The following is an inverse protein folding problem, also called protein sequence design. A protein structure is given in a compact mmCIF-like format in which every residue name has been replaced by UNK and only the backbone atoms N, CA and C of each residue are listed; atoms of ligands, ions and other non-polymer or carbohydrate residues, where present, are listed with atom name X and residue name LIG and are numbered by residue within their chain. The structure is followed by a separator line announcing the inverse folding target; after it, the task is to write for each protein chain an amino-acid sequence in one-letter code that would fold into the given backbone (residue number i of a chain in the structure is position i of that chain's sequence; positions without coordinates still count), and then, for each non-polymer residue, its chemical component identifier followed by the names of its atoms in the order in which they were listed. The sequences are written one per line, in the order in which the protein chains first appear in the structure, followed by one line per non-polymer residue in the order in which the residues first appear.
data_IF_906266288582
#
_entry.id   IF_906266288582
#
_cell.length_a   1.000
_cell.length_b   1.000
_cell.length_c   1.000
_cell.angle_alpha   90.00
_cell.angle_beta   90.00
_cell.angle_gamma   90.00
#
_symmetry.space_group_name_H-M   'P 1'
#
loop_
_entity.id
_entity.type
_entity.pdbx_description
1 polymer ?
#
# COMPACT_ATOMS: atom_id res chain seq x y z
N UNK A 1 -5.48 -19.22 4.52
CA UNK A 1 -6.53 -19.73 5.41
C UNK A 1 -6.27 -20.59 6.16
N UNK A 2 -7.12 -20.58 7.35
CA UNK A 2 -6.39 -21.39 8.54
C UNK A 2 -6.78 -23.30 8.90
N UNK A 3 -6.18 -23.99 7.42
CA UNK A 3 -6.65 -25.47 7.19
C UNK A 3 -5.58 -26.55 7.92
N UNK A 4 -4.61 -25.70 8.88
CA UNK A 4 -3.95 -26.48 9.48
C UNK A 4 -4.47 -27.18 10.89
N UNK A 5 -5.35 -26.21 11.34
CA UNK A 5 -5.34 -25.87 12.92
C UNK A 5 -7.12 -27.28 12.49
N UNK A 6 -7.65 -27.26 11.97
CA UNK A 6 -8.59 -28.15 11.93
C UNK A 6 -8.16 -29.56 11.53
N UNK A 7 -6.80 -29.96 10.54
CA UNK A 7 -7.00 -30.94 10.55
C UNK A 7 -5.79 -31.91 11.66
N UNK A 8 -5.10 -30.97 12.01
CA UNK A 8 -4.19 -31.16 13.58
C UNK A 8 -5.08 -32.07 14.65
N UNK A 9 -6.78 -31.20 14.72
CA UNK A 9 -7.47 -31.34 15.80
C UNK A 9 -8.23 -33.04 15.63
N UNK A 10 -9.09 -32.85 14.43
CA UNK A 10 -9.36 -33.80 13.75
C UNK A 10 -8.32 -35.21 13.85
N UNK A 11 -7.17 -34.85 13.39
CA UNK A 11 -6.05 -36.29 13.75
C UNK A 11 -5.89 -36.69 15.06
N UNK A 12 -6.21 -35.58 16.30
CA UNK A 12 -5.77 -35.77 17.58
C UNK A 12 -7.04 -36.65 18.45
N UNK A 13 -8.48 -36.46 18.14
CA UNK A 13 -9.25 -36.73 18.36
C UNK A 13 -9.30 -38.52 17.55
N UNK A 14 -8.89 -38.99 16.30
CA UNK A 14 -8.94 -40.00 15.58
C UNK A 14 -7.80 -41.03 16.38
N UNK A 15 -6.68 -40.70 16.56
CA UNK A 15 -5.94 -40.78 17.11
C UNK A 15 -6.47 -41.49 18.74
N UNK A 16 -6.83 -40.62 19.53
CA UNK A 16 -7.18 -40.92 20.64
C UNK A 16 -8.24 -42.33 20.29
N UNK A 17 -9.11 -42.44 19.69
CA UNK A 17 -10.25 -43.29 19.26
C UNK A 17 -10.00 -44.47 19.14
N UNK A 18 -8.67 -44.23 18.09
CA UNK A 18 -7.87 -45.69 17.57
C UNK A 18 -7.41 -46.35 18.48
N UNK A 19 -6.49 -45.50 19.52
CA UNK A 19 -5.97 -45.75 20.87
C UNK A 19 -6.84 -46.54 22.24
N UNK A 20 -8.08 -46.28 22.06
CA UNK A 20 -8.95 -46.99 22.64
C UNK A 20 -9.59 -48.19 22.35
N UNK A 21 -9.52 -48.22 20.43
CA UNK A 21 -9.86 -49.67 20.37
C UNK A 21 -8.35 -50.59 19.69
N UNK A 22 -7.29 -50.65 20.65
CA UNK A 22 -6.26 -50.87 20.52
C UNK A 22 -5.37 -50.86 19.65
N UNK A 23 -5.49 -50.13 18.88
CA UNK A 23 -4.63 -49.79 17.51
C UNK A 23 -3.25 -49.34 18.29
N UNK A 24 -1.96 -49.50 18.50
CA UNK A 24 -0.54 -49.62 18.97
C UNK A 24 -0.03 -47.89 18.70
N UNK A 25 -0.09 -48.25 17.25
CA UNK A 25 0.50 -47.27 16.33
C UNK A 25 -0.30 -45.80 15.56
N UNK A 26 -1.70 -45.71 16.66
CA UNK A 26 -2.42 -44.49 16.24
C UNK A 26 -1.54 -43.20 17.12
N UNK A 27 -0.84 -43.87 18.08
CA UNK A 27 -0.27 -42.54 18.22
C UNK A 27 0.77 -41.56 17.49
N UNK A 28 1.13 -42.06 16.08
CA UNK A 28 2.03 -41.54 15.23
C UNK A 28 1.48 -40.52 14.16
N UNK A 29 -0.11 -41.02 14.37
CA UNK A 29 -0.96 -40.48 13.41
C UNK A 29 -1.19 -38.64 13.22
N UNK A 30 -0.70 -38.60 14.83
CA UNK A 30 -0.50 -36.69 15.39
C UNK A 30 0.85 -35.87 14.52
N UNK A 31 1.73 -36.47 14.80
CA UNK A 31 3.29 -35.53 14.37
C UNK A 31 3.18 -35.90 13.24
N UNK A 32 2.77 -37.32 12.09
CA UNK A 32 2.59 -37.47 10.55
C UNK A 32 1.54 -36.25 10.20
N UNK A 33 0.50 -35.74 10.59
CA UNK A 33 -0.04 -34.81 9.87
C UNK A 33 0.31 -33.41 10.08
N UNK A 34 0.95 -33.50 11.49
CA UNK A 34 2.22 -32.17 11.92
C UNK A 34 3.16 -31.67 10.76
N UNK A 35 4.12 -32.78 10.49
CA UNK A 35 4.83 -32.95 9.33
C UNK A 35 4.46 -32.93 7.92
N UNK A 36 3.16 -33.11 7.42
CA UNK A 36 2.26 -33.03 6.48
C UNK A 36 1.90 -31.44 6.38
N UNK A 37 1.61 -30.58 7.74
CA UNK A 37 1.06 -29.10 7.66
C UNK A 37 2.33 -28.35 7.90
N UNK A 38 3.54 -28.56 8.54
CA UNK A 38 4.65 -27.75 7.67
C UNK A 38 4.91 -28.05 6.71
N UNK A 39 5.04 -29.38 5.95
CA UNK A 39 5.89 -29.34 4.78
C UNK A 39 5.03 -28.71 3.26
N UNK A 40 3.55 -28.46 3.78
CA UNK A 40 2.41 -28.46 3.17
C UNK A 40 2.74 -26.52 3.14
N UNK A 41 2.60 -26.28 3.93
CA UNK A 41 2.70 -24.43 4.37
C UNK A 41 4.13 -23.96 3.70
N UNK A 42 5.36 -24.62 4.17
CA UNK A 42 6.59 -24.28 3.13
C UNK A 42 6.42 -24.42 1.90
N UNK A 43 6.38 -25.20 1.31
CA UNK A 43 5.70 -25.53 0.04
C UNK A 43 5.32 -24.63 -0.95
N UNK A 44 4.25 -24.29 -0.06
CA UNK A 44 2.94 -22.99 -0.82
C UNK A 44 3.61 -21.45 -0.38
N UNK A 45 4.15 -21.28 0.61
CA UNK A 45 4.44 -20.32 1.15
C UNK A 45 6.24 -19.81 0.08
N UNK A 46 7.21 -21.10 -0.18
CA UNK A 46 8.09 -20.48 -1.32
C UNK A 46 7.55 -20.53 -2.46
N UNK A 47 6.68 -21.03 -3.01
CA UNK A 47 5.92 -21.30 -4.58
C UNK A 47 4.81 -20.22 -4.70
N UNK A 48 4.36 -19.38 -3.26
CA UNK A 48 4.04 -18.86 -4.05
C UNK A 48 4.05 -17.21 -4.93
N UNK A 49 5.30 -16.82 -4.47
CA UNK A 49 6.14 -15.43 -5.32
C UNK A 49 5.88 -15.93 -6.75
N UNK A 50 7.25 -16.55 -6.59
CA UNK A 50 7.47 -17.02 -8.25
C UNK A 50 6.39 -17.88 -9.06
N UNK A 51 5.37 -18.98 -8.92
CA UNK A 51 3.88 -18.92 -9.44
C UNK A 51 3.11 -17.47 -9.59
N UNK A 52 3.32 -16.72 -8.84
CA UNK A 52 2.54 -15.34 -9.38
C UNK A 52 3.00 -14.81 -9.73
N UNK A 53 4.34 -14.47 -9.97
CA UNK A 53 4.98 -14.02 -10.94
C UNK A 53 5.16 -14.47 -12.22
N UNK A 54 5.33 -15.96 -12.31
CA UNK A 54 4.72 -16.46 -13.52
C UNK A 54 3.66 -16.55 -14.45
N UNK A 55 2.53 -16.41 -13.64
CA UNK A 55 1.22 -16.19 -14.02
C UNK A 55 0.61 -14.81 -14.41
N UNK A 56 2.22 -13.48 -13.75
CA UNK A 56 1.83 -12.33 -13.95
C UNK A 56 0.18 -11.61 -13.21
N UNK A 57 -0.13 -12.21 -12.27
CA UNK A 57 -0.63 -11.58 -11.15
C UNK A 57 -0.33 -11.71 -9.97
N UNK A 58 1.41 -11.46 -10.19
CA UNK A 58 1.66 -10.04 -8.66
C UNK A 58 1.66 -8.64 -9.24
N UNK A 59 1.37 -8.47 -8.23
CA UNK A 59 0.84 -6.83 -8.22
C UNK A 59 2.85 -6.23 -8.51
N UNK A 60 2.20 -5.58 -9.33
CA UNK A 60 4.32 -4.51 -9.31
C UNK A 60 4.42 -4.31 -7.87
N UNK A 61 5.42 -4.03 -7.00
CA UNK A 61 6.02 -3.28 -5.82
C UNK A 61 5.50 -1.82 -5.89
N UNK A 62 4.98 -1.28 -4.79
CA UNK A 62 4.12 -0.04 -4.68
C UNK A 62 5.50 0.73 -4.49
N UNK A 63 6.02 1.37 -5.51
CA UNK A 63 7.19 1.94 -5.51
C UNK A 63 6.23 3.47 -6.18
N UNK A 64 5.49 3.57 -6.65
CA UNK A 64 4.99 5.03 -7.60
C UNK A 64 4.38 5.82 -6.71
N UNK A 65 4.06 7.25 -6.90
CA UNK A 65 3.67 8.20 -6.71
C UNK A 65 2.32 8.77 -6.82
N UNK A 66 1.38 8.82 -5.88
CA UNK A 66 0.29 9.95 -5.91
C UNK A 66 0.86 11.50 -5.75
N UNK A 67 0.89 12.05 -6.95
CA UNK A 67 1.01 13.59 -6.47
C UNK A 67 -0.60 14.29 -6.55
N UNK A 68 -0.90 15.21 -5.38
CA UNK A 68 -1.49 16.18 -4.51
C UNK A 68 -1.48 17.09 -5.58
N UNK A 69 -2.05 17.74 -6.54
CA UNK A 69 -1.59 19.07 -7.16
C UNK A 69 -0.81 18.69 -8.67
N UNK A 70 -1.20 19.40 -9.61
CA UNK A 70 -0.94 19.21 -11.08
C UNK A 70 -0.45 20.35 -11.21
N UNK A 71 -0.07 21.48 -10.61
CA UNK A 71 0.37 22.46 -10.78
C UNK A 71 2.14 22.00 -11.63
N UNK A 72 2.32 23.37 -12.44
CA UNK A 72 3.73 23.32 -13.02
C UNK A 72 4.69 22.35 -12.10
N UNK A 73 4.94 22.78 -11.08
CA UNK A 73 6.16 22.10 -10.57
C UNK A 73 5.87 20.98 -9.97
N UNK A 74 4.92 20.19 -9.81
CA UNK A 74 4.08 19.03 -9.30
C UNK A 74 4.24 18.24 -11.02
N UNK A 75 3.97 18.73 -11.98
CA UNK A 75 3.99 18.21 -13.24
C UNK A 75 5.43 18.17 -13.47
N UNK A 76 6.87 19.13 -13.41
CA UNK A 76 8.18 18.90 -13.71
C UNK A 76 8.26 17.33 -12.69
N UNK A 77 8.00 17.45 -11.45
CA UNK A 77 8.34 16.10 -10.78
C UNK A 77 7.74 15.46 -11.60
N UNK A 78 6.75 14.94 -11.63
CA UNK A 78 6.11 14.12 -12.36
C UNK A 78 6.58 13.25 -13.80
N UNK A 79 7.10 14.23 -14.59
CA UNK A 79 7.72 13.96 -15.87
C UNK A 79 9.28 13.53 -15.23
N UNK A 80 9.96 13.79 -14.27
CA UNK A 80 11.09 13.10 -13.81
C UNK A 80 10.74 12.17 -13.34
N UNK A 81 10.36 11.71 -12.65
CA UNK A 81 9.49 10.50 -12.26
C UNK A 81 9.81 9.39 -13.26
N UNK A 82 8.13 9.72 -14.12
CA UNK A 82 8.02 8.59 -14.78
C UNK A 82 9.18 8.67 -15.92
N UNK A 83 10.12 9.52 -16.37
CA UNK A 83 11.46 8.91 -17.17
C UNK A 83 12.39 8.35 -16.79
N UNK A 84 11.97 7.91 -15.33
CA UNK A 84 13.20 7.18 -14.80
C UNK A 84 11.87 5.71 -13.97
N UNK A 85 10.71 5.42 -15.33
CA UNK A 85 9.86 4.36 -15.25
C UNK A 85 9.08 4.20 -13.88
N UNK A 86 9.22 5.07 -13.06
CA UNK A 86 8.37 5.22 -11.72
C UNK A 86 6.86 5.45 -12.26
N UNK A 87 5.91 4.49 -11.80
CA UNK A 87 4.78 4.80 -11.58
C UNK A 87 4.17 5.98 -11.00
N UNK A 88 3.63 7.00 -11.87
CA UNK A 88 3.24 8.84 -11.13
C UNK A 88 1.36 8.41 -11.75
N UNK A 89 0.98 9.31 -10.63
CA UNK A 89 -0.66 9.76 -10.66
C UNK A 89 -0.77 11.08 -10.19
N UNK A 90 -1.14 11.75 -10.85
CA UNK A 90 -1.13 13.11 -10.32
C UNK A 90 -2.95 13.10 -9.81
N UNK A 91 -3.36 14.22 -9.71
CA UNK A 91 -4.59 14.62 -9.08
C UNK A 91 -4.50 16.29 -8.65
N UNK A 92 -5.73 16.50 -9.26
CA UNK A 92 -6.08 17.94 -8.64
C UNK A 92 -7.62 18.19 -9.43
N UNK A 93 -7.91 19.31 -8.43
CA UNK A 93 -9.70 19.61 -8.62
C UNK A 93 -9.59 21.55 -9.64
N UNK A 94 -8.57 21.69 -10.05
CA UNK A 94 -8.53 22.72 -10.86
C UNK A 94 -8.68 22.20 -12.60
N UNK A 95 -9.82 22.18 -13.12
CA UNK A 95 -9.58 21.63 -14.74
C UNK A 95 -8.15 22.14 -15.73
N UNK A 96 -7.84 23.62 -15.19
CA UNK A 96 -6.86 23.90 -16.11
C UNK A 96 -5.58 23.08 -15.72
N UNK A 97 -4.96 23.14 -14.58
CA UNK A 97 -3.93 22.10 -14.50
C UNK A 97 -4.07 20.53 -15.05
N UNK A 98 -5.44 19.93 -14.47
CA UNK A 98 -5.94 18.43 -15.41
C UNK A 98 -5.23 19.01 -17.18
N UNK A 99 -5.97 19.71 -17.63
CA UNK A 99 -5.86 19.57 -18.70
C UNK A 99 -4.27 19.80 -19.49
N UNK A 100 -3.34 20.23 -18.29
CA UNK A 100 -2.23 20.55 -19.03
C UNK A 100 -1.59 19.49 -18.73
N UNK A 101 -1.80 19.13 -17.49
CA UNK A 101 -0.63 17.80 -17.12
C UNK A 101 -1.77 16.52 -18.81
N UNK A 102 -2.33 16.36 -18.86
CA UNK A 102 -2.63 15.81 -19.97
C UNK A 102 -1.99 15.53 -21.46
N UNK A 103 -1.98 17.03 -21.30
CA UNK A 103 -1.27 17.34 -22.49
C UNK A 103 0.44 17.21 -22.80
N UNK A 104 0.71 16.90 -21.28
CA UNK A 104 2.12 16.44 -20.75
C UNK A 104 2.48 14.85 -20.98
N UNK A 105 1.30 14.25 -21.18
CA UNK A 105 1.27 12.73 -21.41
C UNK A 105 1.01 12.12 -19.50
N UNK A 106 0.97 12.85 -18.58
CA UNK A 106 0.89 12.40 -17.35
C UNK A 106 -0.59 11.75 -17.33
N UNK A 107 -0.54 10.54 -16.05
CA UNK A 107 -1.74 10.09 -15.54
C UNK A 107 -2.36 11.19 -14.78
N UNK A 108 -3.98 11.64 -14.81
CA UNK A 108 -4.55 12.60 -14.03
C UNK A 108 -5.40 12.63 -13.80
N UNK A 109 -6.58 12.40 -12.24
CA UNK A 109 -7.50 12.06 -12.14
C UNK A 109 -8.04 14.23 -11.66
N UNK A 110 -9.30 14.10 -12.35
CA UNK A 110 -9.74 15.59 -12.51
C UNK A 110 -10.81 14.97 -10.92
N UNK A 111 -10.17 15.53 -9.84
CA UNK A 111 -12.12 16.10 -8.77
C UNK A 111 -10.76 15.69 -7.09
N UNK A 112 -11.49 15.57 -6.14
CA UNK A 112 -10.85 15.13 -4.95
C UNK A 112 -10.43 13.78 -4.41
N UNK A 113 -9.11 13.53 -4.48
CA UNK A 113 -8.69 12.08 -4.25
C UNK A 113 -9.23 11.48 -2.79
N UNK A 114 -10.00 12.41 -2.23
CA UNK A 114 -10.45 11.42 -1.01
C UNK A 114 -12.13 11.26 -1.43
N UNK A 115 -12.54 11.45 -2.31
CA UNK A 115 -14.26 11.07 -2.44
C UNK A 115 -14.35 9.64 -3.23
N UNK A 116 -15.41 9.24 -2.75
CA UNK A 116 -16.01 8.03 -2.85
C UNK A 116 -16.06 7.77 -4.50
N UNK A 117 -16.20 8.77 -5.26
CA UNK A 117 -15.62 8.58 -6.78
C UNK A 117 -14.44 8.25 -6.95
N UNK A 118 -13.62 8.63 -6.38
CA UNK A 118 -12.04 8.77 -6.38
C UNK A 118 -12.11 7.29 -6.28
N UNK A 119 -12.38 6.71 -5.05
CA UNK A 119 -12.13 5.78 -4.64
C UNK A 119 -12.25 4.09 -6.04
N UNK A 120 -13.29 4.42 -6.77
CA UNK A 120 -13.50 3.83 -8.06
C UNK A 120 -12.48 3.57 -9.47
N UNK A 121 -12.32 4.91 -9.60
CA UNK A 121 -12.48 6.13 -10.71
C UNK A 121 -10.56 5.88 -10.78
N UNK A 122 -10.01 6.42 -9.04
CA UNK A 122 -8.42 6.73 -9.26
C UNK A 122 -7.76 5.39 -9.42
N UNK A 123 -6.97 4.65 -10.15
CA UNK A 123 -6.10 3.93 -10.10
C UNK A 123 -4.80 4.01 -9.62
N UNK A 124 -4.79 3.62 -8.23
CA UNK A 124 -3.49 3.74 -7.52
C UNK A 124 -2.45 1.94 -7.64
N UNK A 125 -2.58 1.29 -9.22
CA UNK A 125 -1.89 0.24 -9.20
C UNK A 125 0.01 0.52 -9.04
N UNK A 126 0.30 0.35 -8.27
CA UNK A 126 1.68 0.35 -8.27
C UNK A 126 2.33 1.61 -7.02
N UNK A 127 1.65 2.60 -6.83
CA UNK A 127 1.40 3.59 -6.43
C UNK A 127 1.23 3.34 -4.76
N UNK A 128 2.49 3.77 -3.98
CA UNK A 128 2.82 3.52 -2.46
C UNK A 128 3.06 4.22 -1.83
N UNK A 129 2.99 5.97 -2.70
CA UNK A 129 3.35 6.85 -1.88
C UNK A 129 3.05 8.33 -2.01
N UNK A 130 2.51 8.49 -1.23
CA UNK A 130 2.02 10.55 -1.38
C UNK A 130 2.98 11.77 -1.49
N UNK A 131 2.61 12.35 -2.08
CA UNK A 131 3.72 13.69 -2.37
C UNK A 131 3.22 14.51 -2.91
N UNK A 132 2.15 15.66 -1.39
CA UNK A 132 1.23 16.61 -1.62
C UNK A 132 1.88 18.09 -2.01
N UNK A 133 1.60 18.46 -3.14
CA UNK A 133 2.45 20.10 -3.70
C UNK A 133 1.17 20.62 -3.99
N UNK A 134 0.06 20.45 -3.54
CA UNK A 134 -1.08 21.11 -3.76
C UNK A 134 -1.53 22.67 -3.33
N UNK A 135 -1.54 23.85 -3.54
CA UNK A 135 -1.82 25.21 -2.79
C UNK A 135 -2.81 24.89 -1.82
N UNK A 136 -4.01 23.89 -1.59
CA UNK A 136 -5.28 24.46 -0.65
C UNK A 136 -4.66 23.40 0.33
N UNK A 137 -4.36 23.88 1.32
CA UNK A 137 -4.05 23.63 2.57
C UNK A 137 -4.95 22.53 2.96
N UNK A 138 -6.70 22.98 3.01
CA UNK A 138 -7.89 21.65 3.88
C UNK A 138 -7.71 20.73 2.90
N UNK A 139 -7.56 20.66 1.65
CA UNK A 139 -7.20 19.37 0.85
C UNK A 139 -6.43 18.56 1.21
N UNK A 140 -5.01 19.67 1.51
CA UNK A 140 -3.72 18.03 1.61
C UNK A 140 -3.96 18.18 3.31
N UNK A 141 -4.51 18.63 4.26
CA UNK A 141 -4.68 17.75 5.18
C UNK A 141 -5.68 16.67 5.30
N UNK A 142 -6.75 17.22 5.19
CA UNK A 142 -7.34 15.60 4.51
C UNK A 142 -6.59 14.69 3.93
N UNK A 143 -6.31 15.14 2.38
CA UNK A 143 -5.90 14.35 1.75
C UNK A 143 -4.49 13.26 2.30
N UNK A 144 -3.80 13.75 3.31
CA UNK A 144 -2.61 13.49 4.03
C UNK A 144 -3.41 12.50 5.16
N UNK A 145 -4.45 12.30 5.60
CA UNK A 145 -5.10 11.68 7.34
C UNK A 145 -5.85 10.29 6.30
N UNK A 146 -6.17 11.07 4.93
CA UNK A 146 -6.95 9.52 4.53
C UNK A 146 -6.31 8.54 3.89
N UNK A 147 -4.82 9.48 3.38
CA UNK A 147 -3.99 8.11 2.34
C UNK A 147 -3.01 7.13 4.05
N UNK A 148 -2.52 7.79 5.16
CA UNK A 148 -2.03 7.55 5.58
C UNK A 148 -2.29 6.26 5.98
N UNK A 149 -3.39 6.00 6.35
CA UNK A 149 -3.84 4.38 6.82
C UNK A 149 -3.61 3.66 5.42
N UNK A 150 -3.80 3.93 4.13
CA UNK A 150 -3.05 3.35 2.86
C UNK A 150 -1.57 2.99 2.59
N UNK A 151 -0.93 4.30 2.76
CA UNK A 151 0.44 4.27 2.71
C UNK A 151 1.52 4.14 3.49
N UNK A 152 0.80 4.27 4.65
CA UNK A 152 1.68 4.47 6.11
C UNK A 152 2.51 5.97 5.89
N UNK A 153 3.12 6.20 7.51
CA UNK A 153 3.44 7.14 8.02
C UNK A 153 4.66 7.61 7.29
N UNK A 154 6.00 6.28 6.84
CA UNK A 154 7.06 6.96 5.97
C UNK A 154 6.98 6.74 4.43
N UNK A 155 5.35 7.03 4.24
CA UNK A 155 5.34 6.92 2.76
C UNK A 155 4.33 8.19 2.73
N UNK A 156 4.00 9.15 3.11
CA UNK A 156 4.13 10.34 3.17
C UNK A 156 4.14 11.69 3.64
N UNK A 157 4.75 12.48 2.03
CA UNK A 157 5.63 13.68 1.81
C UNK A 157 4.60 14.61 1.26
N UNK A 158 4.86 15.90 2.18
CA UNK A 158 4.36 17.13 2.08
C UNK A 158 5.28 18.54 2.60
N UNK A 159 5.21 19.31 1.46
CA UNK A 159 6.43 20.55 0.92
C UNK A 159 5.48 21.14 2.32
N UNK A 160 6.96 21.27 3.07
CA UNK A 160 6.76 22.53 4.46
C UNK A 160 6.72 24.19 3.39
N UNK A 161 6.12 24.77 3.53
CA UNK A 161 6.00 26.03 3.63
C UNK A 161 6.82 26.48 4.85
N UNK A 162 7.60 27.54 4.68
CA UNK A 162 8.57 27.93 5.92
C UNK A 162 7.81 28.60 6.65
N UNK A 163 8.32 28.32 8.10
CA UNK A 163 8.17 28.69 9.43
C UNK A 163 7.02 29.31 9.98
N UNK A 164 6.79 30.82 9.18
CA UNK A 164 5.74 31.34 9.34
C UNK A 164 4.37 31.19 9.56
N UNK A 165 3.76 29.60 9.19
CA UNK A 165 2.29 29.20 9.70
C UNK A 165 2.36 28.19 10.23
N UNK A 166 3.31 28.19 11.49
CA UNK A 166 3.53 26.81 12.10
C UNK A 166 2.80 27.02 13.36
N UNK A 167 2.34 28.22 13.92
CA UNK A 167 1.23 28.48 14.58
C UNK A 167 -0.43 28.05 14.93
N UNK A 168 -0.58 28.15 13.60
CA UNK A 168 -1.88 27.56 13.43
C UNK A 168 -2.54 26.16 14.03
N UNK A 169 -1.78 25.21 13.72
CA UNK A 169 -1.80 24.03 13.65
C UNK A 169 -1.50 22.75 14.31
N UNK A 170 -1.20 23.15 15.77
CA UNK A 170 -0.26 22.62 16.67
C UNK A 170 -0.67 20.99 17.29
N UNK A 171 -2.09 19.64 16.54
CA UNK A 171 -2.41 18.69 16.90
C UNK A 171 -2.09 18.12 15.43
N UNK A 172 -2.18 18.53 14.32
CA UNK A 172 -1.96 17.55 13.29
C UNK A 172 -0.32 17.87 12.70
N UNK A 173 0.43 19.01 12.87
CA UNK A 173 1.71 19.17 12.14
C UNK A 173 2.37 18.18 12.92
N UNK A 174 2.42 18.03 13.99
CA UNK A 174 3.63 17.41 15.19
C UNK A 174 3.65 15.77 14.46
N UNK A 175 2.71 15.01 13.89
CA UNK A 175 2.80 14.21 13.18
C UNK A 175 3.65 13.92 11.77
N UNK A 176 2.65 15.04 11.13
CA UNK A 176 3.51 15.36 9.99
C UNK A 176 5.21 15.74 10.01
N UNK A 177 5.06 16.85 10.93
CA UNK A 177 7.04 16.96 11.24
C UNK A 177 7.43 15.33 10.99
N UNK A 178 7.44 14.24 11.89
CA UNK A 178 8.21 13.33 11.70
C UNK A 178 8.22 12.37 10.23
N UNK A 179 7.49 12.71 9.51
CA UNK A 179 7.74 12.51 8.33
C UNK A 179 9.06 13.13 7.50
N UNK A 180 9.55 14.05 8.10
CA UNK A 180 10.66 15.06 7.36
C UNK A 180 12.09 14.44 7.04
N UNK A 181 12.00 13.26 6.22
CA UNK A 181 13.13 12.78 6.17
C UNK A 181 13.11 12.89 4.39
N UNK A 182 13.52 13.77 3.51
CA UNK A 182 14.11 14.12 2.39
C UNK A 182 14.00 15.33 1.84
N UNK A 183 13.38 16.30 2.31
CA UNK A 183 13.15 17.56 1.22
C UNK A 183 14.09 18.64 2.02
N UNK A 184 14.51 18.41 3.25
CA UNK A 184 15.21 19.44 4.10
C UNK A 184 16.81 19.51 4.04
N UNK A 185 17.34 18.66 3.34
CA UNK A 185 18.69 18.50 2.79
C UNK A 185 19.07 18.98 1.22
N UNK A 186 18.48 19.44 0.16
CA UNK A 186 18.36 20.05 -0.43
C UNK A 186 18.45 21.31 -0.62
#
# INVERSE_FOLDING_TARGET
APRGIVAAAVSALFAFQLENQGYEDASTLVPLVFMLIIATVTIQSLTARPVAKALGVAEPAAFGFLILGANSGARAIALALQKNEIPVVLTDTNWENVRQARMDGLKVYFGNPTSEHASTHLDLTGVGKLLVISPYKQLNSLATYHFLDWFGANSVYSLSEGEQDAKASHQTAEKIQQTRGLFNDL
#
